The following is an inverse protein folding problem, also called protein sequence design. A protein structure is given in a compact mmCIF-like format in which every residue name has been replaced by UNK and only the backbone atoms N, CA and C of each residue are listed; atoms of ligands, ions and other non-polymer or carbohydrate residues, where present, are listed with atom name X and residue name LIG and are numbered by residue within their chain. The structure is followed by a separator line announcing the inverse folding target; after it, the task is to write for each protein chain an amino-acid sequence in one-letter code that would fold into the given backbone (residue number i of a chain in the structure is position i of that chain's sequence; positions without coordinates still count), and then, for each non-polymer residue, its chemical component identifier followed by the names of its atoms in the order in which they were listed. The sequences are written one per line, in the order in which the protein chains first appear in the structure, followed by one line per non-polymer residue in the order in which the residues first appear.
data_IF_133178035092
#
_entry.id   IF_133178035092
#
_cell.length_a   1.000
_cell.length_b   1.000
_cell.length_c   1.000
_cell.angle_alpha   90.00
_cell.angle_beta   90.00
_cell.angle_gamma   90.00
#
_symmetry.space_group_name_H-M   'P 1'
#
loop_
_entity.id
_entity.type
_entity.pdbx_description
1 polymer ?
#
# COMPACT_ATOMS: atom_id res chain seq x y z
N UNK A 1 6.69 52.64 -58.35
CA UNK A 1 6.63 53.18 -56.83
C UNK A 1 7.32 51.88 -55.49
N UNK A 2 7.80 51.53 -55.29
CA UNK A 2 8.14 50.53 -53.70
C UNK A 2 6.72 50.74 -53.16
N UNK A 3 6.85 49.68 -52.82
CA UNK A 3 6.25 49.28 -51.33
C UNK A 3 6.53 47.56 -51.33
N UNK A 4 7.67 47.21 -50.48
CA UNK A 4 7.54 46.06 -49.57
C UNK A 4 6.59 45.48 -48.64
N UNK A 5 6.45 44.11 -48.53
CA UNK A 5 6.45 42.85 -47.28
C UNK A 5 5.99 41.94 -47.64
N UNK A 6 7.09 40.79 -47.02
CA UNK A 6 7.02 39.44 -46.60
C UNK A 6 5.80 38.60 -48.22
N UNK A 7 6.99 38.05 -48.47
CA UNK A 7 8.50 36.37 -48.70
C UNK A 7 7.91 35.54 -47.58
N UNK A 8 7.55 34.70 -47.96
CA UNK A 8 7.83 32.95 -47.96
C UNK A 8 8.24 32.27 -46.50
N UNK A 9 7.03 31.31 -46.38
CA UNK A 9 7.72 30.21 -45.13
C UNK A 9 7.11 29.46 -45.35
N UNK A 10 6.85 28.21 -45.63
CA UNK A 10 6.61 27.18 -45.63
C UNK A 10 6.64 25.79 -44.25
N UNK A 11 5.41 25.81 -44.01
CA UNK A 11 5.39 24.57 -43.45
C UNK A 11 5.35 22.90 -43.51
N UNK A 12 6.57 22.31 -44.41
CA UNK A 12 6.86 21.39 -44.62
C UNK A 12 5.99 20.15 -43.25
N UNK A 13 4.95 19.33 -43.54
CA UNK A 13 4.32 18.62 -42.49
C UNK A 13 5.65 17.28 -42.76
N UNK A 14 6.79 17.14 -42.00
CA UNK A 14 7.45 16.21 -42.40
C UNK A 14 6.64 14.95 -41.79
N UNK A 15 5.98 13.96 -42.61
CA UNK A 15 5.55 13.10 -42.84
C UNK A 15 6.84 11.83 -43.41
N UNK A 16 7.71 11.40 -42.76
CA UNK A 16 8.68 10.42 -42.96
C UNK A 16 8.09 9.48 -42.83
N UNK A 17 6.87 9.21 -44.45
CA UNK A 17 6.67 8.47 -44.73
C UNK A 17 8.26 7.84 -45.95
N UNK A 18 9.20 7.07 -45.18
CA UNK A 18 9.84 6.49 -45.96
C UNK A 18 9.24 5.13 -47.12
N UNK A 19 9.23 4.91 -48.33
CA UNK A 19 9.32 4.30 -49.48
C UNK A 19 9.69 3.23 -49.18
N UNK A 20 10.04 2.41 -48.37
CA UNK A 20 10.74 1.13 -48.78
C UNK A 20 10.22 0.05 -50.11
N UNK A 21 10.47 0.56 -51.39
CA UNK A 21 10.02 -0.25 -52.34
C UNK A 21 10.93 -2.15 -52.34
N UNK A 22 9.92 -2.95 -52.64
CA UNK A 22 9.96 -4.35 -52.89
C UNK A 22 11.30 -4.90 -52.34
N UNK A 23 10.80 -5.59 -51.05
CA UNK A 23 11.42 -6.75 -50.80
C UNK A 23 10.26 -7.68 -50.20
N UNK A 24 9.76 -8.70 -50.83
CA UNK A 24 9.30 -9.75 -50.02
C UNK A 24 9.26 -9.65 -48.78
N UNK A 25 8.03 -9.39 -47.84
CA UNK A 25 7.91 -9.02 -46.51
C UNK A 25 8.52 -10.95 -46.14
N UNK A 26 10.14 -11.03 -45.63
CA UNK A 26 10.78 -12.40 -44.90
C UNK A 26 9.32 -12.19 -43.78
N UNK A 27 8.72 -13.11 -42.95
CA UNK A 27 8.20 -13.34 -41.69
C UNK A 27 9.10 -12.51 -40.88
N UNK A 28 8.98 -11.24 -40.49
CA UNK A 28 9.54 -10.53 -38.96
C UNK A 28 9.94 -11.70 -37.86
N UNK A 29 10.74 -12.00 -37.73
CA UNK A 29 10.98 -12.99 -36.45
C UNK A 29 11.21 -13.11 -35.21
N UNK A 30 11.03 -13.65 -33.97
CA UNK A 30 10.60 -13.61 -33.03
C UNK A 30 11.57 -13.01 -32.20
N UNK A 31 12.02 -11.82 -31.21
CA UNK A 31 13.34 -11.41 -30.63
C UNK A 31 13.77 -12.20 -29.74
N UNK A 32 14.63 -13.42 -29.43
CA UNK A 32 15.22 -14.10 -28.51
C UNK A 32 16.64 -13.33 -27.86
N UNK A 33 16.53 -14.11 -26.56
CA UNK A 33 17.80 -13.63 -25.57
C UNK A 33 19.51 -13.32 -26.54
N UNK A 34 19.13 -14.67 -27.85
CA UNK A 34 20.48 -14.53 -28.73
C UNK A 34 20.91 -13.42 -29.59
N UNK A 35 19.34 -12.20 -29.90
CA UNK A 35 19.98 -11.22 -30.77
C UNK A 35 20.17 -10.42 -29.83
N UNK A 36 21.34 -9.77 -29.90
CA UNK A 36 21.76 -7.98 -29.04
C UNK A 36 21.49 -7.20 -30.12
N UNK A 37 20.58 -6.37 -29.44
CA UNK A 37 20.27 -4.87 -29.92
C UNK A 37 21.41 -4.10 -30.45
N UNK A 38 22.32 -4.46 -29.61
CA UNK A 38 23.46 -3.34 -29.55
C UNK A 38 23.50 -1.93 -28.91
N UNK A 39 22.06 -1.72 -28.29
CA UNK A 39 21.86 -0.24 -28.23
C UNK A 39 21.35 0.68 -29.41
N UNK A 40 20.97 -0.02 -30.71
CA UNK A 40 20.34 0.63 -31.61
C UNK A 40 19.10 1.14 -31.34
N UNK A 41 18.69 2.49 -31.29
CA UNK A 41 17.38 2.71 -30.87
C UNK A 41 16.34 1.89 -31.40
N UNK A 42 15.37 1.72 -31.18
CA UNK A 42 14.38 0.93 -30.87
C UNK A 42 12.89 1.89 -30.90
N UNK A 43 11.71 1.20 -32.17
CA UNK A 43 10.25 1.93 -32.01
C UNK A 43 9.54 0.29 -32.18
N UNK A 44 8.57 0.82 -30.92
CA UNK A 44 7.57 -0.77 -31.22
C UNK A 44 6.40 -0.01 -31.72
N UNK A 45 6.05 -0.57 -32.71
CA UNK A 45 4.30 0.09 -33.23
C UNK A 45 3.64 -1.20 -33.58
N UNK A 46 2.35 -0.56 -33.65
CA UNK A 46 1.26 -1.58 -33.56
C UNK A 46 0.46 -1.73 -35.19
N UNK A 47 1.09 -3.24 -35.81
CA UNK A 47 0.48 -3.07 -37.59
C UNK A 47 -1.22 -3.13 -37.57
N UNK A 48 -1.27 -2.82 -38.77
CA UNK A 48 -2.76 -3.01 -39.28
C UNK A 48 -3.65 -4.21 -39.16
N UNK A 49 -2.77 -5.14 -39.28
CA UNK A 49 -3.54 -6.50 -38.45
C UNK A 49 -3.40 -6.57 -36.98
N UNK A 50 -3.16 -5.91 -36.22
CA UNK A 50 -3.26 -5.64 -34.88
C UNK A 50 -1.31 -6.24 -34.45
N UNK A 51 -0.59 -6.83 -35.10
CA UNK A 51 0.69 -7.44 -34.35
C UNK A 51 1.73 -5.89 -33.95
N UNK A 52 2.54 -6.29 -32.53
CA UNK A 52 3.44 -5.33 -32.29
C UNK A 52 4.65 -5.55 -33.05
N UNK A 53 5.41 -4.77 -33.88
CA UNK A 53 6.55 -4.85 -34.19
C UNK A 53 7.59 -4.06 -33.56
N UNK A 54 8.82 -4.05 -33.94
CA UNK A 54 9.59 -3.92 -32.62
C UNK A 54 11.03 -3.59 -33.64
N UNK A 55 11.10 -2.21 -34.68
CA UNK A 55 11.93 -1.69 -35.64
C UNK A 55 13.22 -0.92 -35.11
N UNK A 56 14.27 -1.61 -35.68
CA UNK A 56 15.54 -0.88 -35.43
C UNK A 56 16.45 -1.01 -36.57
N UNK A 57 17.81 -0.79 -36.44
CA UNK A 57 18.69 -0.61 -37.66
C UNK A 57 19.17 -1.94 -37.72
N UNK A 58 18.91 -3.07 -36.57
CA UNK A 58 18.87 -4.48 -36.97
C UNK A 58 18.19 -5.16 -38.05
N UNK A 59 17.41 -4.52 -37.92
CA UNK A 59 15.76 -5.18 -38.50
C UNK A 59 14.37 -5.16 -37.45
N UNK A 60 13.42 -6.53 -38.42
CA UNK A 60 12.33 -5.88 -37.33
C UNK A 60 11.91 -6.80 -36.64
N UNK A 61 11.18 -6.95 -35.68
CA UNK A 61 10.90 -8.36 -34.76
C UNK A 61 9.63 -8.01 -34.32
N UNK A 62 9.22 -9.12 -34.95
CA UNK A 62 7.50 -9.21 -34.15
C UNK A 62 7.10 -9.13 -32.45
N UNK A 63 6.72 -8.89 -31.96
CA UNK A 63 6.43 -9.10 -30.17
C UNK A 63 5.48 -9.51 -29.91
N UNK A 64 5.54 -10.62 -28.90
CA UNK A 64 4.82 -11.40 -28.45
C UNK A 64 4.90 -11.95 -26.89
N UNK A 65 4.20 -12.96 -26.02
CA UNK A 65 4.63 -13.38 -24.72
C UNK A 65 6.00 -14.09 -24.62
N UNK A 66 6.56 -14.46 -25.82
CA UNK A 66 7.97 -14.95 -25.93
C UNK A 66 9.04 -14.23 -25.99
N UNK A 67 9.00 -13.06 -26.61
CA UNK A 67 9.95 -12.14 -26.85
C UNK A 67 10.93 -11.88 -25.95
N UNK A 68 12.28 -11.95 -26.16
CA UNK A 68 13.01 -11.16 -25.31
C UNK A 68 13.60 -10.23 -25.35
N UNK A 69 13.82 -8.91 -25.30
CA UNK A 69 14.66 -7.66 -25.82
C UNK A 69 16.10 -8.04 -24.71
N UNK A 70 17.25 -7.93 -25.83
CA UNK A 70 18.00 -7.75 -25.14
C UNK A 70 19.37 -6.97 -25.48
N UNK A 71 19.96 -5.96 -24.86
CA UNK A 71 20.94 -5.14 -25.43
C UNK A 71 22.19 -4.96 -24.56
N UNK A 72 22.93 -5.40 -24.91
CA UNK A 72 24.72 -5.22 -24.58
C UNK A 72 25.06 -3.72 -24.26
N UNK A 73 24.65 -3.00 -24.71
CA UNK A 73 24.66 -1.39 -24.62
C UNK A 73 23.77 -0.66 -23.96
N UNK A 74 23.61 0.80 -23.99
CA UNK A 74 22.13 1.62 -23.77
C UNK A 74 21.49 1.49 -24.84
N UNK A 75 20.33 1.02 -24.42
CA UNK A 75 18.75 1.02 -25.30
C UNK A 75 17.68 2.23 -25.17
N UNK A 76 17.49 2.56 -26.02
CA UNK A 76 16.09 3.70 -25.96
C UNK A 76 14.71 2.74 -26.82
N UNK A 77 14.16 2.79 -26.03
CA UNK A 77 12.88 2.09 -27.00
C UNK A 77 11.49 3.10 -26.87
N UNK A 78 10.86 3.52 -27.79
CA UNK A 78 9.93 4.38 -28.18
C UNK A 78 8.96 3.27 -28.53
N UNK A 79 7.53 3.66 -27.55
CA UNK A 79 6.40 3.09 -27.66
C UNK A 79 5.16 3.78 -28.34
N UNK A 80 5.38 3.27 -29.80
CA UNK A 80 4.17 4.23 -30.68
C UNK A 80 3.50 3.10 -30.89
N UNK A 81 3.05 2.06 -29.81
CA UNK A 81 1.94 1.06 -29.88
C UNK A 81 0.62 1.63 -29.48
N UNK A 82 -0.37 1.08 -30.65
CA UNK A 82 -1.80 1.26 -30.02
C UNK A 82 -2.36 0.12 -29.25
N UNK A 83 -1.85 -0.56 -29.26
CA UNK A 83 -2.20 -1.45 -28.35
C UNK A 83 -1.13 -2.55 -27.55
N UNK A 84 -1.83 -2.80 -26.32
CA UNK A 84 -0.56 -2.95 -25.32
C UNK A 84 0.48 -4.72 -26.09
N UNK A 85 1.55 -3.73 -26.03
CA UNK A 85 2.62 -5.25 -26.53
C UNK A 85 2.91 -5.87 -24.98
N UNK A 86 2.84 -7.11 -25.52
CA UNK A 86 3.73 -8.26 -24.20
C UNK A 86 4.83 -8.51 -24.95
N UNK A 87 6.17 -8.77 -23.43
CA UNK A 87 7.22 -9.07 -24.02
C UNK A 87 7.54 -10.31 -22.66
N UNK A 88 8.66 -11.44 -22.92
CA UNK A 88 8.43 -12.11 -21.96
C UNK A 88 9.61 -10.88 -21.03
N UNK A 89 10.95 -10.71 -21.25
CA UNK A 89 12.00 -9.93 -20.58
C UNK A 89 12.72 -8.89 -21.09
N UNK A 90 13.24 -8.43 -20.52
CA UNK A 90 14.42 -6.84 -20.65
C UNK A 90 15.39 -7.34 -20.15
N UNK A 91 16.65 -7.22 -20.85
CA UNK A 91 17.68 -7.21 -20.35
C UNK A 91 18.56 -6.17 -20.75
N UNK A 92 18.99 -5.25 -20.70
CA UNK A 92 19.48 -3.80 -20.63
C UNK A 92 20.88 -3.58 -19.78
N UNK A 93 22.42 -4.29 -20.37
CA UNK A 93 23.05 -3.92 -19.69
C UNK A 93 24.04 -2.64 -19.25
N UNK A 94 23.21 -1.33 -19.97
CA UNK A 94 23.58 -0.32 -19.51
C UNK A 94 22.67 0.45 -18.97
N UNK A 95 22.13 1.44 -19.66
CA UNK A 95 20.76 2.38 -19.37
C UNK A 95 19.52 1.92 -20.22
N UNK A 96 18.68 1.34 -20.14
CA UNK A 96 17.14 1.43 -20.64
C UNK A 96 16.28 2.45 -20.48
N UNK A 97 16.03 3.49 -21.37
CA UNK A 97 15.26 4.64 -21.63
C UNK A 97 14.12 4.20 -22.69
N UNK A 98 12.77 4.72 -22.09
CA UNK A 98 11.55 3.89 -22.55
C UNK A 98 10.61 5.71 -22.97
N UNK A 99 10.33 5.52 -24.01
CA UNK A 99 9.91 6.66 -24.40
C UNK A 99 8.68 6.68 -25.10
N UNK A 100 7.54 7.19 -25.79
CA UNK A 100 6.17 7.52 -25.61
C UNK A 100 5.48 7.84 -25.05
N UNK A 101 3.97 6.91 -25.92
CA UNK A 101 2.91 7.34 -25.34
C UNK A 101 1.93 5.82 -25.34
N UNK A 102 2.26 4.53 -25.54
CA UNK A 102 1.98 3.48 -25.82
C UNK A 102 2.37 2.43 -24.64
N UNK A 103 1.67 1.03 -24.61
CA UNK A 103 1.97 0.35 -23.23
C UNK A 103 2.88 -0.73 -23.37
N UNK A 104 3.26 -1.03 -22.16
CA UNK A 104 4.02 -2.50 -22.32
C UNK A 104 3.71 -3.40 -21.56
N UNK A 105 3.77 -4.89 -21.35
CA UNK A 105 3.64 -5.42 -20.32
C UNK A 105 4.97 -6.41 -20.35
N UNK A 106 5.75 -6.37 -19.45
CA UNK A 106 7.09 -7.60 -19.11
C UNK A 106 6.49 -8.41 -18.41
N UNK A 107 6.31 -9.64 -19.27
CA UNK A 107 5.51 -10.62 -18.09
C UNK A 107 6.56 -11.81 -18.28
N UNK A 108 7.40 -12.75 -16.74
CA UNK A 108 8.08 -14.12 -17.22
C UNK A 108 7.70 -14.53 -16.00
N UNK A 109 8.06 -16.06 -15.84
CA UNK A 109 8.35 -16.88 -14.58
C UNK A 109 9.85 -16.86 -14.17
N UNK A 110 10.69 -15.87 -14.86
CA UNK A 110 12.22 -16.32 -14.73
C UNK A 110 12.53 -15.46 -13.68
N UNK A 111 13.27 -15.01 -12.91
CA UNK A 111 13.52 -14.46 -11.57
C UNK A 111 13.61 -12.58 -11.46
N UNK A 112 13.86 -12.52 -12.82
CA UNK A 112 13.61 -10.82 -12.88
C UNK A 112 13.15 -10.65 -14.65
N UNK A 113 11.85 -9.75 -14.29
CA UNK A 113 11.34 -9.19 -15.69
C UNK A 113 12.05 -8.23 -16.54
N UNK A 114 12.64 -7.30 -16.24
CA UNK A 114 13.56 -6.25 -16.37
C UNK A 114 14.44 -5.68 -15.52
N UNK A 115 15.73 -6.04 -15.73
CA UNK A 115 16.95 -6.14 -15.89
C UNK A 115 17.78 -4.82 -16.52
N UNK A 116 18.25 -3.92 -15.67
CA UNK A 116 19.37 -2.58 -16.38
C UNK A 116 20.26 -2.91 -14.84
N UNK A 117 21.46 -2.78 -16.00
CA UNK A 117 22.42 -2.65 -15.50
C UNK A 117 23.22 -1.26 -14.92
N UNK A 118 22.79 0.04 -15.56
CA UNK A 118 22.84 1.72 -14.71
C UNK A 118 21.62 2.07 -14.67
N UNK A 119 20.89 2.96 -15.40
CA UNK A 119 19.90 3.87 -15.37
C UNK A 119 18.52 3.18 -16.00
N UNK A 120 17.56 3.13 -15.51
CA UNK A 120 16.76 3.26 -16.25
C UNK A 120 15.51 4.19 -16.15
N UNK A 121 15.52 5.00 -17.31
CA UNK A 121 15.02 6.42 -17.93
C UNK A 121 13.21 6.18 -18.08
N UNK A 122 12.42 6.20 -17.61
CA UNK A 122 10.93 6.09 -18.56
C UNK A 122 10.35 7.53 -18.90
N UNK A 123 9.81 7.88 -19.68
CA UNK A 123 9.41 9.18 -19.85
C UNK A 123 10.21 10.11 -19.99
N UNK A 124 11.49 10.37 -20.10
CA UNK A 124 12.24 11.30 -19.80
C UNK A 124 12.63 12.28 -21.06
N UNK A 125 12.38 13.99 -20.81
CA UNK A 125 12.47 14.71 -21.88
C UNK A 125 11.17 15.20 -22.75
N UNK A 126 10.03 14.09 -22.93
CA UNK A 126 8.75 14.18 -23.58
C UNK A 126 7.89 14.92 -22.30
N UNK A 127 7.92 16.07 -22.47
CA UNK A 127 7.01 16.80 -21.72
C UNK A 127 5.45 16.12 -21.43
N UNK A 128 5.10 15.26 -22.14
CA UNK A 128 4.11 14.37 -21.70
C UNK A 128 3.93 12.99 -22.52
N UNK A 129 5.09 12.50 -21.91
CA UNK A 129 5.11 11.09 -22.43
C UNK A 129 4.90 10.17 -21.29
N UNK A 130 3.34 9.34 -21.93
CA UNK A 130 2.35 9.15 -20.90
C UNK A 130 2.23 7.44 -20.91
N UNK A 131 3.13 7.17 -21.21
CA UNK A 131 3.51 5.40 -21.67
C UNK A 131 3.04 4.76 -20.03
N UNK A 132 2.58 3.67 -20.40
CA UNK A 132 2.39 2.49 -19.44
C UNK A 132 3.22 1.41 -19.43
N UNK A 133 4.02 1.08 -18.37
CA UNK A 133 4.62 -0.57 -18.59
C UNK A 133 4.60 -1.02 -17.27
N UNK A 134 4.14 -1.96 -17.08
CA UNK A 134 3.79 -3.52 -16.16
C UNK A 134 5.19 -3.90 -16.54
N UNK A 135 5.58 -4.87 -15.48
CA UNK A 135 6.63 -6.13 -14.93
C UNK A 135 6.70 -6.74 -13.78
N UNK A 136 6.41 -7.99 -14.29
CA UNK A 136 6.60 -8.92 -13.17
C UNK A 136 7.11 -10.08 -13.55
N UNK A 137 7.57 -10.29 -12.58
CA UNK A 137 8.47 -11.80 -12.43
C UNK A 137 8.87 -12.55 -11.20
N UNK A 138 9.25 -13.71 -11.05
CA UNK A 138 9.01 -14.64 -10.06
C UNK A 138 9.30 -14.03 -8.31
N UNK A 139 10.63 -13.26 -8.81
CA UNK A 139 10.96 -12.30 -7.44
C UNK A 139 11.34 -11.32 -7.65
N UNK A 140 11.70 -10.53 -8.99
CA UNK A 140 12.08 -8.91 -9.14
C UNK A 140 11.03 -8.44 -10.28
N UNK A 141 10.02 -7.37 -9.91
CA UNK A 141 9.97 -6.76 -11.28
C UNK A 141 10.22 -6.40 -12.30
N UNK A 142 11.26 -4.89 -11.32
CA UNK A 142 12.64 -4.04 -12.18
C UNK A 142 13.58 -3.97 -11.18
N UNK A 143 14.45 -4.45 -11.43
CA UNK A 143 15.62 -4.22 -11.22
C UNK A 143 17.00 -3.48 -12.21
N UNK A 144 17.28 -2.79 -10.42
CA UNK A 144 18.31 -1.38 -11.65
C UNK A 144 19.30 -1.23 -10.80
N UNK A 145 20.93 -1.63 -11.35
CA UNK A 145 22.12 -1.44 -10.22
C UNK A 145 22.57 0.26 -10.19
N UNK A 146 21.97 1.16 -10.79
CA UNK A 146 22.31 2.58 -10.11
C UNK A 146 20.91 3.15 -10.18
N UNK A 147 20.40 4.23 -11.07
CA UNK A 147 19.19 5.23 -10.53
C UNK A 147 18.28 4.76 -11.68
N UNK A 148 16.82 4.75 -10.88
CA UNK A 148 15.60 5.07 -11.92
C UNK A 148 15.21 6.53 -11.74
N UNK A 149 14.92 7.14 -13.00
CA UNK A 149 14.40 8.76 -13.65
C UNK A 149 13.14 8.35 -13.85
N UNK A 150 12.57 9.15 -13.89
CA UNK A 150 11.08 9.48 -14.47
C UNK A 150 10.83 10.36 -14.83
N UNK A 151 9.99 11.29 -15.51
CA UNK A 151 9.41 12.17 -15.53
C UNK A 151 7.97 12.29 -16.14
N UNK A 152 7.79 11.16 -16.11
CA UNK A 152 6.10 11.03 -16.64
C UNK A 152 5.93 9.88 -17.06
N UNK A 153 4.30 9.42 -17.00
CA UNK A 153 3.74 7.71 -17.39
C UNK A 153 3.29 7.28 -16.42
N UNK A 154 3.38 6.01 -16.39
CA UNK A 154 3.28 4.46 -15.48
C UNK A 154 4.35 3.69 -15.31
N UNK A 155 4.78 3.35 -14.25
CA UNK A 155 5.61 1.96 -14.46
C UNK A 155 5.07 1.32 -12.87
N UNK A 156 4.72 0.01 -13.06
CA UNK A 156 4.10 -0.82 -12.02
C UNK A 156 4.86 -2.13 -12.64
N UNK A 157 5.50 -2.77 -11.02
CA UNK A 157 6.33 -3.85 -11.00
C UNK A 157 6.32 -4.77 -10.11
N UNK A 158 5.89 -6.17 -10.25
CA UNK A 158 5.77 -7.02 -9.38
C UNK A 158 6.18 -7.83 -9.03
N UNK A 159 6.72 -8.54 -7.84
CA UNK A 159 7.82 -10.19 -7.88
C UNK A 159 7.53 -10.40 -6.66
N UNK A 160 8.25 -11.73 -5.35
CA UNK A 160 8.01 -12.19 -4.58
C UNK A 160 8.92 -11.20 -3.31
N UNK A 161 9.83 -11.08 -3.62
CA UNK A 161 10.88 -10.06 -3.36
C UNK A 161 10.69 -8.81 -3.18
N UNK A 162 10.45 -8.26 -4.54
CA UNK A 162 10.56 -6.84 -4.88
C UNK A 162 9.51 -6.86 -6.31
N UNK A 163 8.82 -5.39 -6.01
CA UNK A 163 8.01 -4.95 -7.22
C UNK A 163 9.37 -4.47 -7.94
N UNK A 164 9.97 -2.87 -7.26
CA UNK A 164 11.21 -2.85 -7.74
C UNK A 164 12.50 -2.68 -7.05
N UNK A 165 13.35 -2.62 -7.19
CA UNK A 165 14.66 -2.53 -7.06
C UNK A 165 15.50 -1.82 -7.85
N UNK A 166 16.20 -1.02 -6.29
CA UNK A 166 17.06 -0.02 -7.25
C UNK A 166 18.55 0.04 -6.05
N UNK A 167 19.94 -0.40 -6.75
CA UNK A 167 21.19 -0.22 -6.01
C UNK A 167 21.45 1.54 -5.49
N UNK A 168 20.79 2.39 -6.12
CA UNK A 168 21.01 4.03 -5.78
C UNK A 168 19.38 4.65 -5.41
N UNK A 169 19.31 5.54 -6.43
CA UNK A 169 18.37 6.41 -6.18
C UNK A 169 16.40 6.29 -6.81
N UNK A 170 15.83 6.56 -6.72
CA UNK A 170 14.53 6.52 -7.15
C UNK A 170 14.36 7.99 -7.12
N UNK A 171 14.00 8.54 -8.11
CA UNK A 171 13.48 9.99 -8.54
C UNK A 171 12.68 10.23 -9.77
N UNK A 172 11.14 9.87 -9.71
CA UNK A 172 9.95 10.22 -10.17
C UNK A 172 10.07 11.68 -9.99
N UNK A 173 9.50 12.46 -11.24
CA UNK A 173 9.02 13.45 -11.20
C UNK A 173 7.64 14.08 -11.88
N UNK A 174 7.01 14.65 -11.87
CA UNK A 174 5.92 15.62 -12.73
C UNK A 174 5.16 14.53 -12.66
N UNK A 175 4.25 14.73 -13.31
CA UNK A 175 2.92 13.18 -13.28
C UNK A 175 3.50 11.88 -13.18
N UNK A 176 4.87 11.61 -12.95
CA UNK A 176 5.29 10.49 -12.68
C UNK A 176 4.72 9.26 -11.88
N UNK A 177 4.26 8.10 -12.57
CA UNK A 177 3.96 7.08 -11.04
C UNK A 177 4.55 5.82 -11.24
N UNK A 178 4.97 5.45 -10.22
CA UNK A 178 5.73 4.69 -9.83
C UNK A 178 4.95 3.62 -8.55
N UNK A 179 5.01 2.32 -9.18
CA UNK A 179 4.11 1.28 -8.67
C UNK A 179 5.09 0.15 -7.85
N UNK A 180 5.17 -0.62 -7.13
CA UNK A 180 6.27 -1.86 -7.14
C UNK A 180 5.30 -2.56 -6.16
N UNK A 181 5.43 -3.98 -6.21
CA UNK A 181 4.27 -4.68 -5.17
C UNK A 181 5.02 -5.86 -5.45
N UNK A 182 5.06 -6.21 -3.93
CA UNK A 182 6.02 -7.22 -3.61
C UNK A 182 5.35 -8.49 -2.01
N UNK A 183 5.01 -10.05 -2.60
CA UNK A 183 4.00 -10.71 -2.13
C UNK A 183 4.81 -11.06 -0.40
N UNK A 184 5.71 -11.10 -0.93
CA UNK A 184 6.79 -11.88 0.76
C UNK A 184 7.19 -10.53 1.14
N UNK A 185 8.21 -9.72 0.19
CA UNK A 185 9.03 -8.72 0.57
C UNK A 185 8.30 -6.94 0.70
N UNK A 186 9.71 -6.47 0.16
CA UNK A 186 9.17 -4.93 0.43
C UNK A 186 9.19 -4.75 -1.15
N UNK A 187 7.85 -3.68 -1.32
CA UNK A 187 7.10 -3.55 -2.61
C UNK A 187 8.04 -2.42 -3.49
N UNK A 188 9.29 -1.79 -2.84
CA UNK A 188 9.94 -0.44 -3.15
C UNK A 188 11.57 -0.72 -2.33
N UNK A 189 11.98 -1.28 -2.80
CA UNK A 189 13.43 -1.15 -2.36
C UNK A 189 14.74 -0.13 -3.34
N UNK A 190 15.61 0.78 -2.22
CA UNK A 190 16.36 1.90 -2.60
C UNK A 190 17.19 1.91 -1.76
N UNK A 191 18.71 1.70 -2.44
CA UNK A 191 20.01 1.33 -1.41
C UNK A 191 19.84 3.19 -1.18
N UNK A 192 19.50 4.40 -1.79
CA UNK A 192 20.03 5.80 -1.15
C UNK A 192 18.29 6.28 -0.88
N UNK A 193 18.33 7.29 -2.13
CA UNK A 193 16.78 7.59 -1.73
C UNK A 193 16.06 7.16 -2.48
N UNK A 194 14.04 7.80 -1.96
CA UNK A 194 13.05 7.86 -2.92
C UNK A 194 12.67 8.73 -2.61
N UNK A 195 12.42 9.38 -3.39
CA UNK A 195 11.64 11.14 -4.07
C UNK A 195 10.46 10.72 -4.77
N UNK A 196 9.52 12.04 -4.61
CA UNK A 196 8.35 12.52 -5.86
C UNK A 196 8.29 13.43 -5.61
N UNK A 197 8.68 14.14 -6.62
CA UNK A 197 9.12 15.64 -6.81
C UNK A 197 8.00 16.43 -7.85
N UNK A 198 7.49 17.68 -7.87
CA UNK A 198 6.90 18.50 -8.79
C UNK A 198 5.54 17.52 -9.36
N UNK A 199 4.65 16.50 -8.35
CA UNK A 199 3.36 16.09 -8.82
C UNK A 199 3.41 14.96 -8.71
N UNK A 200 4.48 14.23 -8.47
CA UNK A 200 4.61 13.03 -9.06
C UNK A 200 4.56 11.87 -7.89
N UNK A 201 4.03 10.64 -7.88
CA UNK A 201 3.59 9.42 -7.66
C UNK A 201 3.88 8.57 -7.12
N UNK A 202 4.40 7.61 -6.09
CA UNK A 202 5.60 6.65 -5.72
C UNK A 202 4.42 5.75 -4.38
N UNK A 203 4.44 4.08 -4.85
CA UNK A 203 3.52 3.05 -4.14
C UNK A 203 3.99 2.04 -3.86
N UNK A 204 4.87 2.05 -2.67
CA UNK A 204 4.83 0.65 -2.73
C UNK A 204 4.06 -0.17 -1.61
N UNK A 205 3.72 -1.30 -2.09
CA UNK A 205 3.39 -2.55 -1.06
C UNK A 205 3.98 -3.54 -1.36
N UNK A 206 3.90 -4.16 0.30
CA UNK A 206 4.55 -5.28 0.77
C UNK A 206 4.50 -6.09 2.06
N UNK A 207 4.90 -7.44 2.04
CA UNK A 207 4.19 -7.98 3.26
C UNK A 207 5.33 -7.08 4.47
N UNK A 208 6.73 -7.19 4.16
CA UNK A 208 7.32 -6.74 5.49
C UNK A 208 7.40 -5.10 5.41
N UNK A 209 6.97 -4.20 4.16
CA UNK A 209 7.14 -2.95 3.76
C UNK A 209 6.68 -2.26 2.60
N UNK A 210 6.25 -1.42 3.06
CA UNK A 210 5.38 -1.00 1.02
C UNK A 210 6.73 0.08 0.39
N UNK A 211 7.79 0.75 1.16
CA UNK A 211 8.89 1.28 0.63
C UNK A 211 9.86 1.40 1.75
N UNK A 212 11.46 0.86 1.36
CA UNK A 212 12.69 1.37 2.20
C UNK A 212 13.65 1.92 1.35
N UNK A 213 14.17 2.69 2.07
CA UNK A 213 15.65 3.20 2.09
C UNK A 213 16.89 2.77 2.77
N UNK A 214 17.76 2.61 2.36
CA UNK A 214 18.82 2.34 3.87
C UNK A 214 19.72 3.33 3.80
N UNK A 215 20.35 3.77 3.15
CA UNK A 215 21.61 5.19 3.58
C UNK A 215 20.87 6.83 3.66
N UNK A 216 19.52 6.96 3.31
CA UNK A 216 19.41 8.15 2.86
C UNK A 216 17.72 8.40 3.10
N UNK A 217 16.69 9.07 2.64
CA UNK A 217 15.63 9.73 2.91
C UNK A 217 14.74 9.11 1.96
N UNK A 218 13.21 8.90 2.58
CA UNK A 218 12.34 8.86 1.99
C UNK A 218 11.64 10.04 1.61
N UNK A 219 11.44 10.90 0.54
CA UNK A 219 10.57 12.33 0.38
C UNK A 219 10.23 12.35 -0.42
N UNK A 220 8.90 13.25 0.09
CA UNK A 220 7.87 13.82 -0.93
C UNK A 220 8.27 15.47 -0.95
N UNK A 221 8.16 16.05 -2.42
CA UNK A 221 8.25 17.45 -2.00
C UNK A 221 7.32 18.31 -3.25
N UNK A 222 6.47 19.35 -2.98
CA UNK A 222 5.82 19.85 -3.75
C UNK A 222 4.51 19.23 -3.52
N UNK A 223 3.16 20.03 -3.90
CA UNK A 223 1.70 19.80 -4.21
C UNK A 223 1.40 19.20 -4.89
N UNK A 224 0.29 17.92 -4.64
CA UNK A 224 0.30 16.99 -5.49
C UNK A 224 1.15 15.82 -5.30
N UNK A 225 2.80 15.79 -5.16
CA UNK A 225 3.03 14.78 -5.23
C UNK A 225 3.22 14.23 -3.53
N UNK A 226 3.18 13.16 -3.89
CA UNK A 226 3.04 11.51 -2.67
C UNK A 226 3.91 10.36 -3.05
N UNK A 227 3.99 10.03 -1.70
CA UNK A 227 4.92 8.80 -1.07
C UNK A 227 4.22 7.70 -0.59
N UNK A 228 3.38 6.53 -0.97
CA UNK A 228 2.52 5.36 -0.05
C UNK A 228 3.56 4.70 0.21
N UNK A 229 3.62 4.01 1.84
CA UNK A 229 3.74 2.68 1.38
C UNK A 229 2.67 2.00 2.12
N UNK A 230 2.62 0.80 1.62
CA UNK A 230 1.67 0.18 2.38
C UNK A 230 2.47 -1.67 2.77
N UNK A 231 2.22 -1.76 4.01
CA UNK A 231 2.33 -3.20 4.32
C UNK A 231 1.27 -4.01 5.03
N UNK A 232 1.30 -5.13 4.63
CA UNK A 232 0.38 -6.22 4.99
C UNK A 232 0.83 -7.34 6.45
N UNK A 233 1.77 -6.74 7.28
CA UNK A 233 2.39 -6.98 8.74
C UNK A 233 2.84 -5.54 9.32
N UNK A 234 1.42 -5.44 10.31
CA UNK A 234 2.27 -4.09 11.36
C UNK A 234 3.24 -4.77 12.32
N UNK A 235 3.50 -5.79 12.74
CA UNK A 235 4.27 -6.34 13.32
C UNK A 235 5.54 -6.47 12.89
N UNK A 236 6.02 -6.41 11.08
CA UNK A 236 6.96 -6.51 10.98
C UNK A 236 8.42 -5.70 11.62
N UNK A 237 9.61 -6.23 11.53
CA UNK A 237 10.60 -5.40 11.78
C UNK A 237 10.76 -3.84 11.08
N UNK A 238 10.11 -3.67 10.14
CA UNK A 238 9.84 -2.38 9.07
C UNK A 238 8.73 -1.66 9.41
N UNK A 239 8.55 -0.29 9.01
CA UNK A 239 7.61 0.08 8.74
C UNK A 239 6.96 0.55 7.68
N UNK A 240 5.88 0.74 7.20
CA UNK A 240 5.71 0.94 5.77
C UNK A 240 6.16 1.37 5.33
N UNK A 241 6.49 2.69 5.33
CA UNK A 241 7.79 3.31 5.21
C UNK A 241 8.82 3.53 5.64
N UNK A 242 10.13 3.07 5.40
CA UNK A 242 10.95 2.51 6.34
C UNK A 242 12.44 3.36 6.02
N UNK A 243 12.83 4.62 6.35
CA UNK A 243 14.31 4.87 5.75
C UNK A 243 15.37 4.71 7.44
N UNK A 244 15.82 3.28 6.72
CA UNK A 244 17.04 2.85 7.83
C UNK A 244 17.75 4.28 8.44
N UNK A 245 18.90 4.51 7.90
CA UNK A 245 19.37 5.58 8.42
C UNK A 245 19.09 6.78 8.60
N UNK A 246 18.10 7.71 7.90
CA UNK A 246 17.74 8.64 7.92
C UNK A 246 15.92 9.20 8.21
N UNK A 247 15.23 10.26 7.87
CA UNK A 247 14.55 10.41 7.76
C UNK A 247 13.13 10.58 7.04
N UNK A 248 11.44 10.22 7.38
CA UNK A 248 10.99 10.30 6.38
C UNK A 248 10.20 12.02 6.27
N UNK A 249 10.42 12.18 4.57
CA UNK A 249 10.44 13.90 4.81
C UNK A 249 8.70 14.11 3.88
N UNK A 250 7.67 15.00 4.28
CA UNK A 250 6.89 15.18 3.04
C UNK A 250 6.88 17.30 3.73
N UNK A 251 7.15 17.83 2.42
CA UNK A 251 7.50 18.89 1.88
C UNK A 251 6.23 19.99 0.74
N UNK A 252 6.33 21.34 1.21
CA UNK A 252 5.67 22.10 0.53
C UNK A 252 4.26 21.56 -0.08
N UNK A 253 3.46 21.02 1.02
CA UNK A 253 2.49 20.33 0.32
C UNK A 253 2.44 19.12 0.23
N UNK A 254 3.16 18.29 0.51
CA UNK A 254 3.61 16.71 -0.75
C UNK A 254 2.65 15.83 0.88
N UNK A 255 2.70 14.66 0.42
CA UNK A 255 1.79 13.79 1.45
C UNK A 255 2.94 12.89 1.42
N UNK A 256 3.37 12.17 2.66
CA UNK A 256 3.80 10.69 3.06
C UNK A 256 2.59 10.31 3.70
N UNK A 257 2.39 8.71 3.05
CA UNK A 257 1.31 7.85 4.09
C UNK A 257 2.30 6.74 4.20
N UNK A 258 1.59 6.28 5.30
CA UNK A 258 1.80 4.45 5.97
C UNK A 258 0.36 4.24 6.29
N UNK A 259 0.29 3.10 5.62
CA UNK A 259 -1.00 2.17 5.12
C UNK A 259 -0.76 0.89 5.92
N UNK A 260 -1.10 0.51 6.78
CA UNK A 260 -1.28 -1.29 7.77
C UNK A 260 -2.69 -2.04 6.83
N UNK A 261 -2.09 -2.57 5.76
CA UNK A 261 -3.69 -3.30 5.78
C UNK A 261 -3.86 -4.61 7.01
N UNK A 262 -4.96 -4.82 7.02
CA UNK A 262 -5.49 -5.99 7.62
C UNK A 262 -4.72 -6.10 9.28
N UNK A 263 -4.44 -4.76 9.59
CA UNK A 263 -4.03 -4.51 11.31
C UNK A 263 -4.63 -5.70 12.46
N UNK A 264 -5.94 -5.75 12.03
CA UNK A 264 -6.74 -6.68 12.97
C UNK A 264 -6.42 -5.84 14.69
N UNK A 265 -7.02 -4.54 14.13
CA UNK A 265 -6.75 -3.40 15.26
C UNK A 265 -8.07 -3.80 16.39
N UNK A 266 -7.85 -4.18 17.60
CA UNK A 266 -9.39 -4.85 18.65
C UNK A 266 -9.21 -3.39 19.19
N UNK A 267 -10.50 -2.72 19.25
CA UNK A 267 -10.50 -1.09 19.86
C UNK A 267 -11.98 -1.54 20.81
N UNK A 268 -11.49 -1.15 22.14
CA UNK A 268 -12.43 -1.30 23.48
C UNK A 268 -12.82 0.30 23.60
N UNK A 269 -14.15 0.01 24.19
CA UNK A 269 -14.48 1.54 24.81
C UNK A 269 -13.82 2.26 26.02
N UNK A 270 -13.02 1.44 26.95
CA UNK A 270 -12.43 1.50 28.09
C UNK A 270 -10.84 1.77 28.12
N UNK A 271 -10.54 0.50 27.36
CA UNK A 271 -8.82 0.71 27.65
C UNK A 271 -8.73 1.18 26.05
N UNK A 272 -8.13 2.62 25.95
CA UNK A 272 -6.79 2.89 25.04
C UNK A 272 -5.72 2.21 24.20
N UNK A 273 -6.33 2.22 23.33
CA UNK A 273 -4.89 1.60 22.37
C UNK A 273 -4.02 2.26 22.08
N UNK A 274 -3.24 2.25 22.90
CA UNK A 274 -2.02 2.62 22.37
C UNK A 274 -0.87 2.34 21.50
N UNK A 275 -1.05 2.86 20.13
CA UNK A 275 -0.38 1.97 18.75
C UNK A 275 0.94 2.25 18.52
N UNK A 276 1.09 4.00 18.70
CA UNK A 276 3.09 3.44 19.57
C UNK A 276 3.45 2.99 20.29
N UNK A 277 2.86 2.33 21.24
CA UNK A 277 3.34 1.43 22.40
C UNK A 277 3.56 0.47 22.12
N UNK A 278 2.26 0.12 21.75
CA UNK A 278 1.91 -1.58 21.13
C UNK A 278 2.84 -1.97 19.80
N UNK A 279 2.61 -0.93 18.85
CA UNK A 279 3.32 -1.31 17.38
C UNK A 279 4.92 -0.89 17.16
N UNK A 280 6.06 -1.19 17.38
CA UNK A 280 7.24 -0.67 16.66
C UNK A 280 7.05 0.10 15.68
N UNK A 281 6.91 -0.55 14.31
CA UNK A 281 6.57 -0.10 13.18
C UNK A 281 6.00 1.40 12.84
N UNK A 282 5.04 1.67 13.75
CA UNK A 282 4.23 3.02 14.09
C UNK A 282 5.07 3.66 14.64
N UNK A 283 5.54 3.38 15.72
CA UNK A 283 6.45 3.94 16.71
C UNK A 283 7.54 4.72 16.47
N UNK A 284 8.19 4.22 15.13
CA UNK A 284 9.46 4.90 14.26
C UNK A 284 8.75 6.07 13.89
N UNK A 285 8.06 6.64 13.17
CA UNK A 285 7.36 7.37 12.40
C UNK A 285 6.25 8.23 13.21
N UNK A 286 5.20 7.65 13.71
CA UNK A 286 4.84 8.25 14.91
C UNK A 286 5.31 8.47 16.14
N UNK A 287 5.66 9.19 16.79
CA UNK A 287 6.64 9.61 17.87
C UNK A 287 5.39 9.81 19.36
N UNK A 288 4.25 10.72 18.76
CA UNK A 288 2.98 10.89 19.81
C UNK A 288 1.74 10.68 19.14
N UNK A 289 0.67 9.83 19.20
CA UNK A 289 -0.33 9.68 18.86
C UNK A 289 -1.30 10.97 19.18
N UNK A 290 -0.74 12.21 20.31
CA UNK A 290 -1.57 13.05 19.83
C UNK A 290 -1.15 14.72 19.50
N UNK A 291 -0.30 14.51 18.45
CA UNK A 291 -0.07 15.30 17.83
C UNK A 291 -0.67 14.84 15.90
N UNK A 292 -1.26 14.04 16.25
CA UNK A 292 -2.71 13.47 15.09
C UNK A 292 -3.60 13.99 15.00
N UNK A 293 -4.67 14.11 14.15
CA UNK A 293 -5.77 14.17 14.03
C UNK A 293 -6.66 13.10 13.76
N UNK A 294 -7.17 12.20 14.30
CA UNK A 294 -7.89 10.73 14.18
C UNK A 294 -9.50 11.04 13.46
N UNK A 295 -9.65 10.11 12.60
CA UNK A 295 -11.21 10.00 11.90
C UNK A 295 -10.92 8.50 11.64
N UNK A 296 -12.09 7.96 11.38
CA UNK A 296 -12.62 6.80 10.85
C UNK A 296 -13.59 6.56 10.20
N UNK A 297 -13.20 5.32 9.48
CA UNK A 297 -14.97 5.44 8.84
C UNK A 297 -15.09 4.13 8.70
N UNK A 298 -16.66 3.56 9.41
CA UNK A 298 -17.37 4.18 10.12
C UNK A 298 -16.81 5.43 10.93
N UNK A 299 -17.73 6.45 11.58
CA UNK A 299 -17.32 7.38 12.42
C UNK A 299 -17.77 7.05 13.91
N UNK A 300 -16.51 5.82 14.14
CA UNK A 300 -17.01 5.26 15.18
C UNK A 300 -15.59 5.07 16.60
N UNK A 301 -14.48 5.57 16.17
CA UNK A 301 -13.11 5.28 16.70
C UNK A 301 -12.74 6.73 16.85
N UNK A 302 -12.14 7.53 18.03
CA UNK A 302 -11.89 8.67 18.61
C UNK A 302 -10.24 8.44 19.32
N UNK A 303 -9.50 10.01 19.64
CA UNK A 303 -8.79 9.55 20.47
C UNK A 303 -9.16 10.30 21.64
N UNK A 304 -8.87 9.32 22.83
CA UNK A 304 -9.05 9.81 24.25
C UNK A 304 -8.06 9.44 25.10
N UNK A 305 -7.35 10.07 26.38
CA UNK A 305 -7.23 9.23 27.78
C UNK A 305 -5.37 8.55 26.69
N UNK A 306 -4.53 9.14 25.70
CA UNK A 306 -3.62 8.45 25.02
C UNK A 306 -3.76 7.63 24.04
N UNK A 307 -4.54 6.96 24.05
CA UNK A 307 -4.48 5.98 22.56
C UNK A 307 -6.25 6.20 21.89
N UNK A 308 -6.26 5.15 21.50
CA UNK A 308 -7.56 5.04 20.21
C UNK A 308 -8.77 4.28 21.24
N UNK A 309 -10.32 4.72 21.43
CA UNK A 309 -10.93 4.20 22.03
C UNK A 309 -12.62 4.52 20.86
N UNK A 310 -13.55 3.55 21.26
CA UNK A 310 -14.29 3.18 20.22
C UNK A 310 -15.59 3.97 20.86
N UNK A 311 -17.05 4.22 20.18
CA UNK A 311 -18.00 4.83 20.42
C UNK A 311 -18.95 3.39 20.28
N UNK A 312 -19.55 3.08 21.71
CA UNK A 312 -20.20 2.09 22.19
C UNK A 312 -21.50 1.81 21.58
N UNK A 313 -21.84 3.08 21.26
CA UNK A 313 -23.16 3.28 20.52
C UNK A 313 -22.52 2.31 18.68
N UNK A 314 -21.92 2.62 18.38
CA UNK A 314 -21.28 2.66 16.56
C UNK A 314 -20.41 1.61 16.85
N UNK A 315 -20.91 0.07 17.66
CA UNK A 315 -19.93 -1.08 16.72
C UNK A 315 -19.63 -1.00 15.43
N UNK A 316 -18.47 -1.79 14.85
CA UNK A 316 -18.21 -1.87 13.57
C UNK A 316 -17.49 -3.38 13.37
N UNK A 317 -17.49 -3.42 11.92
CA UNK A 317 -16.36 -4.46 11.83
C UNK A 317 -15.43 -3.67 10.44
N UNK A 318 -14.23 -4.11 10.27
CA UNK A 318 -13.73 -3.56 8.88
C UNK A 318 -13.49 -2.32 8.98
N UNK A 319 -13.36 -1.22 9.91
CA UNK A 319 -13.50 -0.32 9.78
C UNK A 319 -11.85 0.12 9.49
N UNK A 320 -11.75 1.38 8.66
CA UNK A 320 -10.59 2.19 8.62
C UNK A 320 -10.12 2.99 9.38
N UNK A 321 -8.94 3.05 9.88
CA UNK A 321 -8.61 4.31 11.09
C UNK A 321 -7.47 4.89 10.19
N UNK A 322 -7.66 6.96 10.71
CA UNK A 322 -6.74 7.25 9.64
C UNK A 322 -6.51 8.38 10.92
N UNK A 323 -5.73 8.39 10.60
CA UNK A 323 -4.18 9.77 11.41
C UNK A 323 -3.51 10.50 10.36
N UNK A 324 -4.09 11.68 10.71
CA UNK A 324 -3.29 13.04 9.60
C UNK A 324 -2.69 14.11 11.18
N UNK A 325 -1.74 14.12 10.60
CA UNK A 325 -0.68 15.24 10.71
C UNK A 325 0.04 16.11 9.96
N UNK A 326 -0.19 17.80 10.02
CA UNK A 326 0.18 18.63 8.81
C UNK A 326 0.65 19.57 9.41
N UNK A 327 2.24 20.10 9.18
CA UNK A 327 2.88 21.18 9.62
C UNK A 327 2.55 22.27 8.74
N UNK A 328 2.44 23.38 9.07
CA UNK A 328 2.41 24.50 8.44
C UNK A 328 3.50 25.39 8.45
N UNK A 329 4.33 25.04 9.23
CA UNK A 329 5.61 25.67 9.49
C UNK A 329 6.53 25.53 8.65
N UNK A 330 7.51 26.51 8.78
CA UNK A 330 8.55 26.75 7.17
C UNK A 330 10.19 26.18 8.12
N UNK A 331 9.95 25.53 9.33
CA UNK A 331 10.65 25.20 10.06
C UNK A 331 10.82 23.50 9.93
N UNK A 332 11.70 22.64 10.61
CA UNK A 332 11.68 20.91 10.65
C UNK A 332 11.84 21.14 12.13
N UNK A 333 11.25 20.65 12.89
CA UNK A 333 11.54 19.72 14.29
C UNK A 333 12.51 18.78 13.93
N UNK A 334 13.92 19.08 14.24
CA UNK A 334 15.46 18.71 14.01
C UNK A 334 15.57 16.88 14.51
N UNK A 335 14.62 16.55 15.33
CA UNK A 335 14.56 15.43 16.33
C UNK A 335 13.65 14.06 15.90
N UNK A 336 12.99 14.86 15.29
CA UNK A 336 11.75 14.04 14.55
C UNK A 336 12.02 13.02 13.54
N UNK A 337 11.78 11.72 13.36
CA UNK A 337 11.99 10.81 11.85
C UNK A 337 11.09 11.51 10.74
N UNK A 338 9.75 11.97 11.23
CA UNK A 338 8.85 12.65 10.33
C UNK A 338 9.14 13.89 10.15
N UNK A 339 9.90 14.15 9.53
CA UNK A 339 10.05 15.32 9.03
C UNK A 339 9.18 15.96 8.17
N UNK A 340 8.49 17.51 8.29
CA UNK A 340 7.32 18.34 7.89
C UNK A 340 7.15 19.86 8.10
N UNK A 341 7.04 20.44 6.70
CA UNK A 341 7.39 21.62 6.20
C UNK A 341 6.70 21.89 5.42
N UNK A 342 5.94 23.29 5.45
CA UNK A 342 5.17 24.30 4.86
C UNK A 342 3.96 23.25 4.29
N UNK A 343 3.24 22.96 4.95
CA UNK A 343 2.13 22.33 4.94
C UNK A 343 1.91 20.78 4.23
N UNK A 344 4.04 20.52 4.43
CA UNK A 344 4.07 18.44 4.49
C UNK A 344 2.71 17.57 5.36
N UNK A 345 2.25 16.88 5.20
CA UNK A 345 1.35 15.95 5.69
C UNK A 345 1.94 14.43 5.68
N UNK A 346 1.69 14.18 7.16
CA UNK A 346 1.86 12.55 7.17
C UNK A 346 0.69 12.24 7.57
N UNK A 347 -0.06 10.72 6.58
CA UNK A 347 -0.64 9.93 6.99
C UNK A 347 -0.53 8.17 7.92
N UNK A 348 -1.53 8.41 8.31
CA UNK A 348 -0.95 6.66 8.98
C UNK A 348 -2.59 6.18 8.76
N UNK A 349 -2.59 5.12 7.92
CA UNK A 349 -4.06 4.43 7.59
C UNK A 349 -4.09 2.76 8.56
N UNK A 350 -4.53 2.57 8.71
CA UNK A 350 -4.90 1.22 9.59
C UNK A 350 -6.21 0.77 8.76
N UNK A 351 -6.29 -0.30 8.45
CA UNK A 351 -7.88 -1.07 7.76
C UNK A 351 -7.79 -2.45 8.67
N UNK A 352 -9.20 -2.87 8.39
CA UNK A 352 -9.39 -4.02 9.26
C UNK A 352 -9.38 -4.11 10.66
N UNK A 353 -9.88 -2.75 11.29
CA UNK A 353 -10.14 -2.27 12.50
C UNK A 353 -11.31 -3.09 12.97
N UNK A 354 -11.48 -3.74 14.22
CA UNK A 354 -12.77 -4.23 14.83
C UNK A 354 -13.17 -3.42 16.45
N UNK A 355 -14.50 -3.71 16.55
CA UNK A 355 -14.95 -3.26 17.80
C UNK A 355 -14.67 -4.29 18.74
N UNK A 356 -14.81 -4.28 19.68
CA UNK A 356 -14.82 -5.27 20.82
C UNK A 356 -15.12 -4.50 22.30
N UNK A 357 -16.74 -4.78 22.52
CA UNK A 357 -17.22 -3.60 23.72
C UNK A 357 -17.87 -4.74 24.55
N UNK A 358 -17.38 -4.99 25.45
CA UNK A 358 -18.01 -6.10 26.55
C UNK A 358 -18.33 -5.84 28.02
N UNK A 359 -19.34 -6.29 28.64
CA UNK A 359 -19.82 -5.87 29.61
C UNK A 359 -20.14 -6.97 30.95
N UNK A 360 -19.61 -7.16 32.08
CA UNK A 360 -20.01 -8.17 32.70
C UNK A 360 -21.40 -8.46 33.18
N UNK A 361 -21.63 -9.62 32.68
CA UNK A 361 -23.01 -10.41 33.40
C UNK A 361 -22.96 -10.95 34.54
N UNK A 362 -23.17 -10.32 35.91
CA UNK A 362 -22.78 -11.29 37.04
C UNK A 362 -23.74 -12.09 37.32
N UNK A 363 -24.08 -13.26 37.18
CA UNK A 363 -24.71 -14.55 37.69
C UNK A 363 -24.37 -15.15 39.47
N UNK A 364 -25.88 -14.75 40.08
CA UNK A 364 -25.43 -15.17 41.78
C UNK A 364 -26.70 -16.02 41.73
N UNK A 365 -25.69 -17.03 42.57
CA UNK A 365 -26.65 -18.57 42.45
C UNK A 365 -27.09 -18.53 44.39
N UNK A 366 -28.11 -18.45 44.81
CA UNK A 366 -28.51 -18.55 46.05
C UNK A 366 -29.46 -19.79 46.71
N UNK A 367 -28.70 -20.39 47.48
CA UNK A 367 -29.63 -21.56 48.20
C UNK A 367 -30.10 -21.36 49.32
N UNK A 368 -31.43 -21.96 49.30
CA UNK A 368 -31.95 -21.61 50.94
C UNK A 368 -31.41 -22.45 51.80
N UNK A 369 -31.08 -21.91 52.94
CA UNK A 369 -30.54 -21.89 54.32
C UNK A 369 -31.30 -22.44 55.07
N UNK A 370 -32.19 -23.50 55.45
CA UNK A 370 -33.36 -24.19 56.60
C UNK A 370 -32.97 -23.54 57.80
N UNK A 371 -31.66 -23.32 58.60
CA UNK A 371 -31.35 -23.09 59.89
C UNK A 371 -31.31 -21.43 59.75
N UNK A 372 -31.46 -20.75 58.86
CA UNK A 372 -31.45 -19.60 58.92
C UNK A 372 -32.63 -18.87 57.86
N UNK A 373 -33.70 -19.49 57.92
CA UNK A 373 -35.00 -19.49 57.02
C UNK A 373 -34.63 -18.23 55.88
N UNK A 374 -33.50 -18.43 55.16
CA UNK A 374 -33.13 -17.14 54.23
C UNK A 374 -32.18 -17.94 53.10
N UNK A 375 -32.09 -17.27 51.71
CA UNK A 375 -31.20 -17.32 50.83
C UNK A 375 -29.94 -16.95 50.85
N UNK A 376 -29.19 -17.59 51.25
CA UNK A 376 -27.72 -17.45 51.53
C UNK A 376 -26.47 -17.73 50.03
N UNK A 377 -26.10 -16.87 49.61
CA UNK A 377 -25.34 -16.67 48.35
C UNK A 377 -24.02 -18.13 48.36
N UNK A 378 -24.48 -18.52 47.39
CA UNK A 378 -23.84 -19.81 47.01
C UNK A 378 -22.20 -19.68 46.29
N UNK A 379 -22.39 -18.65 44.76
CA UNK A 379 -21.71 -18.51 44.29
C UNK A 379 -22.43 -17.39 43.85
N UNK A 380 -21.35 -16.50 43.22
CA UNK A 380 -21.05 -15.37 42.12
C UNK A 380 -19.97 -15.55 40.94
N UNK A 381 -20.58 -15.75 39.85
CA UNK A 381 -19.85 -15.67 38.26
C UNK A 381 -19.63 -14.78 37.65
N UNK A 382 -19.00 -14.31 36.79
CA UNK A 382 -18.69 -12.97 36.01
C UNK A 382 -18.43 -13.83 34.95
N UNK A 383 -19.66 -13.06 33.70
CA UNK A 383 -19.37 -14.39 32.01
C UNK A 383 -19.36 -12.19 31.59
N UNK A 384 -18.21 -12.36 30.75
CA UNK A 384 -17.86 -11.62 29.91
C UNK A 384 -18.69 -11.62 28.53
N UNK A 385 -19.91 -10.68 28.05
CA UNK A 385 -20.38 -10.90 27.31
C UNK A 385 -20.27 -9.51 26.52
N UNK A 386 -20.65 -9.52 25.02
CA UNK A 386 -20.71 -8.62 24.01
C UNK A 386 -21.67 -7.83 24.04
N UNK A 387 -21.39 -6.41 24.00
CA UNK A 387 -22.94 -5.34 24.01
C UNK A 387 -23.39 -5.90 23.09
N UNK A 388 -25.00 -5.91 22.86
CA UNK A 388 -25.36 -6.13 21.41
C UNK A 388 -26.03 -7.66 21.90
N UNK A 389 -25.55 -8.12 22.21
CA UNK A 389 -25.72 -9.58 22.24
C UNK A 389 -26.66 -10.17 23.16
N UNK A 390 -27.52 -11.24 22.97
CA UNK A 390 -28.42 -11.86 24.12
C UNK A 390 -27.82 -12.90 24.60
N UNK A 391 -28.00 -11.99 26.06
CA UNK A 391 -28.22 -12.81 27.43
C UNK A 391 -28.77 -13.91 27.18
N UNK A 392 -28.66 -15.14 27.31
CA UNK A 392 -29.99 -16.16 27.67
C UNK A 392 -30.17 -16.92 28.87
N UNK A 393 -30.74 -16.17 29.93
CA UNK A 393 -30.32 -16.21 31.41
C UNK A 393 -30.56 -18.14 31.61
N UNK A 394 -31.56 -18.83 30.79
CA UNK A 394 -30.94 -20.28 31.03
C UNK A 394 -29.90 -20.91 30.75
N UNK A 395 -29.10 -20.33 30.31
CA UNK A 395 -27.73 -21.11 29.91
C UNK A 395 -26.87 -20.40 30.75
N UNK A 396 -26.74 -19.88 31.57
CA UNK A 396 -25.77 -19.65 33.54
C UNK A 396 -26.86 -19.72 34.38
N UNK A 397 -27.62 -21.03 34.35
CA UNK A 397 -27.48 -22.16 35.75
C UNK A 397 -26.69 -22.65 36.22
N UNK A 398 -26.71 -23.17 37.14
CA UNK A 398 -26.08 -24.43 37.74
C UNK A 398 -26.59 -25.11 37.93
N UNK A 399 -25.27 -26.70 37.43
CA UNK A 399 -26.32 -27.77 37.97
C UNK A 399 -25.56 -28.18 39.33
N UNK A 400 -26.38 -29.25 40.42
CA UNK A 400 -25.57 -28.81 41.75
C UNK A 400 -25.18 -30.59 42.10
N UNK A 401 -23.77 -30.80 41.44
CA UNK A 401 -23.52 -32.29 40.96
C UNK A 401 -23.81 -33.03 42.69
N UNK A 402 -24.17 -33.80 42.33
CA UNK A 402 -24.78 -35.20 42.96
C UNK A 402 -25.76 -34.91 44.44
N UNK A 403 -26.60 -33.60 44.23
CA UNK A 403 -27.51 -33.07 45.19
C UNK A 403 -29.02 -33.18 44.06
N UNK A 404 -29.82 -33.11 44.87
CA UNK A 404 -31.44 -32.51 44.27
C UNK A 404 -31.05 -31.64 44.54
N UNK A 405 -31.60 -30.51 43.09
CA UNK A 405 -31.91 -28.86 43.42
C UNK A 405 -33.30 -28.74 42.70
N UNK A 406 -34.06 -28.32 43.33
CA UNK A 406 -35.29 -27.35 43.02
C UNK A 406 -34.70 -25.93 42.67
N UNK A 407 -34.92 -25.94 40.91
CA UNK A 407 -34.79 -24.32 40.17
C UNK A 407 -35.55 -23.38 41.04
N UNK A 408 -36.04 -22.40 41.25
CA UNK A 408 -37.05 -21.60 41.91
C UNK A 408 -37.17 -20.38 40.95
N UNK A 409 -36.54 -20.14 39.73
CA UNK A 409 -36.62 -18.88 38.94
C UNK A 409 -34.79 -18.25 39.10
N UNK A 410 -35.30 -17.24 38.16
CA UNK A 410 -34.06 -15.85 38.13
C UNK A 410 -35.07 -14.84 38.23
N UNK A 411 -34.22 -13.66 38.60
CA UNK A 411 -35.09 -12.58 38.67
C UNK A 411 -35.24 -11.56 37.24
N UNK A 412 -34.73 -12.13 36.36
CA UNK A 412 -34.64 -11.63 35.39
C UNK A 412 -34.89 -12.79 34.14
N UNK A 413 -35.41 -12.16 33.04
CA UNK A 413 -35.34 -13.07 31.49
C UNK A 413 -34.53 -12.65 30.62
N UNK A 414 -34.31 -13.49 29.80
CA UNK A 414 -33.47 -13.08 28.45
C UNK A 414 -33.42 -11.98 28.25
N UNK A 415 -32.29 -11.24 27.86
CA UNK A 415 -31.87 -9.93 27.73
C UNK A 415 -30.85 -9.68 26.51
N UNK A 416 -31.31 -8.29 26.17
CA UNK A 416 -29.83 -7.92 25.33
C UNK A 416 -28.92 -7.24 26.45
N UNK A 417 -27.59 -7.60 26.10
CA UNK A 417 -26.42 -6.87 27.26
C UNK A 417 -26.32 -5.42 26.41
N UNK A 418 -26.30 -4.41 27.70
CA UNK A 418 -26.24 -2.98 26.97
C UNK A 418 -25.25 -2.28 28.50
N UNK A 419 -24.87 -1.38 28.03
CA UNK A 419 -23.55 -0.80 29.26
C UNK A 419 -24.37 0.81 29.23
N UNK A 420 -24.76 1.04 30.33
CA UNK A 420 -26.03 2.10 31.36
C UNK A 420 -25.19 2.69 32.86
N UNK A 421 -24.04 1.96 32.91
CA UNK A 421 -23.32 2.05 33.95
C UNK A 421 -23.68 0.85 35.53
N UNK A 422 -25.14 0.84 35.07
CA UNK A 422 -25.86 -0.37 35.88
C UNK A 422 -25.15 -1.89 35.73
N UNK A 423 -24.87 -2.69 36.45
CA UNK A 423 -24.00 -3.93 36.60
C UNK A 423 -25.76 -5.27 36.24
N UNK A 424 -24.93 -5.24 35.10
CA UNK A 424 -26.11 -6.62 34.32
C UNK A 424 -25.57 -8.00 35.70
N UNK A 425 -27.14 -7.82 36.64
CA UNK A 425 -27.45 -9.53 37.55
C UNK A 425 -28.22 -9.96 37.81
N UNK A 426 -27.91 -11.24 36.97
CA UNK A 426 -29.05 -12.30 37.62
C UNK A 426 -29.25 -12.87 39.19
N UNK A 427 -29.74 -13.00 39.34
CA UNK A 427 -29.90 -13.79 40.57
C UNK A 427 -30.97 -14.86 40.70
N UNK A 428 -30.28 -15.75 40.90
CA UNK A 428 -31.13 -17.75 40.48
C UNK A 428 -31.17 -17.81 41.84
N UNK A 429 -32.54 -18.70 42.46
CA UNK A 429 -32.81 -19.12 43.58
C UNK A 429 -32.85 -20.68 43.28
N UNK A 430 -32.42 -21.34 44.43
CA UNK A 430 -32.54 -22.90 44.28
C UNK A 430 -32.67 -23.31 45.62
N UNK A 431 -33.66 -24.51 45.93
CA UNK A 431 -33.82 -24.94 46.93
C UNK A 431 -32.71 -26.44 46.99
N UNK A 432 -32.07 -26.65 47.65
CA UNK A 432 -30.67 -28.25 47.46
C UNK A 432 -30.73 -28.71 48.69
N UNK A 433 -30.74 -29.94 48.41
CA UNK A 433 -31.11 -31.34 49.80
C UNK A 433 -29.68 -31.48 49.26
N UNK A 434 -28.53 -31.57 50.50
CA UNK A 434 -27.34 -32.47 50.04
C UNK A 434 -27.76 -33.93 50.88
#
# INVERSE_FOLDING_TARGET
MISYKKILGGSLVALGLGLFAGQSADAASILTESTDLKGYAATITTQNDGTNVLTTKKGEYVLNENAKIYSSSSIIITLNNTKPVNVNSINAKHTLELRGNGEMNVDTTDDVAINVGTHFRAFKTTKYGKGKVTASASKIGLKVENEIQMEGGSVEASGSEYGVYSNNDIKPYYDAVLKGVSSNGTGIYAYRDIYAWKGATVIGEGKVAGARSIIAHIQAEDAGSSITGISHDINSSLSALHADKQMLRAYNGAVVREEYKEANLIITDDVPLNLTSNYKTVARNMKNMANYNWSSDPESVYFANGGLLGDIDKSFENATVKATRTNPSVCVEKNEVSQLKKNGTHEVIFSGATSQYIVPVIARHYVYDDNTKDYVLYQEVVHPTEVGSLVKVDDLKIDFPGAESDYMGADRTDFVAYKDGTPLVINYKYIVEF
#
